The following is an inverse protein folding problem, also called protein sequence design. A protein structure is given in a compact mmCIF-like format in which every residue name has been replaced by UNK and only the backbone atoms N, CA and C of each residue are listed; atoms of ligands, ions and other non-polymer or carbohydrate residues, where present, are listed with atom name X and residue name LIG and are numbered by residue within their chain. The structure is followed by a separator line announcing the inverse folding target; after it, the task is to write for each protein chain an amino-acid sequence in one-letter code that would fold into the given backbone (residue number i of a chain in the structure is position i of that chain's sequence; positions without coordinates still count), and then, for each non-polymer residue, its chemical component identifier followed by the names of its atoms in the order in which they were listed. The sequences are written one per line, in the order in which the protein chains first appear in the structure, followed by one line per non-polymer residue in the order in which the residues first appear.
data_IF_025509270203
#
_entry.id   IF_025509270203
#
_cell.length_a   1.000
_cell.length_b   1.000
_cell.length_c   1.000
_cell.angle_alpha   90.00
_cell.angle_beta   90.00
_cell.angle_gamma   90.00
#
_symmetry.space_group_name_H-M   'P 1'
#
loop_
_entity.id
_entity.type
_entity.pdbx_description
1 polymer ?
#
# COMPACT_ATOMS: atom_id res chain seq x y z
N UNK A 1 9.04 2.20 21.40
CA UNK A 1 8.17 3.10 22.27
C UNK A 1 6.71 2.77 22.63
N UNK A 2 6.11 2.31 23.33
CA UNK A 2 4.56 1.78 23.15
C UNK A 2 4.05 3.13 23.51
N UNK A 3 2.85 3.56 22.94
CA UNK A 3 2.15 4.60 23.09
C UNK A 3 1.05 4.58 23.83
N UNK A 4 1.27 5.69 25.41
CA UNK A 4 0.18 5.56 26.53
C UNK A 4 -1.44 5.41 25.99
N UNK A 5 -2.02 4.48 26.81
CA UNK A 5 -3.34 4.28 26.91
C UNK A 5 -3.60 3.70 25.28
N UNK A 6 -2.09 2.99 24.40
CA UNK A 6 -2.68 2.36 23.31
C UNK A 6 -3.04 0.49 23.99
N UNK A 7 -3.45 0.09 24.95
CA UNK A 7 -3.79 -0.96 25.32
C UNK A 7 -5.41 -1.38 25.35
N UNK A 8 -5.79 -2.54 24.43
CA UNK A 8 -6.87 -2.87 24.63
C UNK A 8 -7.89 -2.80 26.03
N UNK A 9 -9.02 -2.39 25.97
CA UNK A 9 -9.89 -3.00 27.12
C UNK A 9 -10.79 -3.47 26.72
N UNK A 10 -11.96 -3.57 27.70
CA UNK A 10 -13.28 -4.43 27.72
C UNK A 10 -14.32 -3.30 26.23
N UNK A 11 -13.97 -2.08 27.03
CA UNK A 11 -14.60 -0.99 26.60
C UNK A 11 -14.06 -0.89 24.85
N UNK A 12 -13.14 -0.71 24.97
CA UNK A 12 -12.58 -0.72 23.90
C UNK A 12 -11.57 0.76 23.74
N UNK A 13 -10.68 0.89 22.93
CA UNK A 13 -9.73 1.65 22.94
C UNK A 13 -9.30 1.56 20.82
N UNK A 14 -9.47 3.01 20.17
CA UNK A 14 -9.26 3.39 19.55
C UNK A 14 -7.17 3.53 19.16
N UNK A 15 -6.86 2.44 18.56
CA UNK A 15 -5.98 2.68 18.26
C UNK A 15 -5.29 2.74 16.75
N UNK A 16 -4.28 3.74 16.02
CA UNK A 16 -3.35 3.73 14.94
C UNK A 16 -1.93 3.74 15.03
N UNK A 17 -1.84 2.78 13.41
CA UNK A 17 -2.49 2.14 12.54
C UNK A 17 -3.39 1.06 12.93
N UNK A 18 -4.38 0.84 12.42
CA UNK A 18 -5.12 -0.31 12.19
C UNK A 18 -4.56 -1.91 11.83
N UNK A 19 -5.37 -2.60 12.27
CA UNK A 19 -4.62 -4.16 12.37
C UNK A 19 -4.43 -4.31 11.04
N UNK A 20 -4.48 -3.74 9.93
CA UNK A 20 -3.48 -4.33 8.68
C UNK A 20 -2.37 -3.61 8.70
N UNK A 21 -2.28 -2.57 9.35
CA UNK A 21 -0.64 -1.85 9.58
C UNK A 21 -0.58 -0.67 8.60
N UNK A 22 0.54 0.38 8.70
CA UNK A 22 0.26 1.53 8.10
C UNK A 22 1.20 1.26 6.61
N UNK A 23 1.53 0.12 6.55
CA UNK A 23 2.56 -0.88 5.70
C UNK A 23 2.62 -2.19 6.25
N UNK A 24 2.73 -3.14 5.41
CA UNK A 24 2.43 -4.44 5.11
C UNK A 24 3.70 -5.56 4.60
N UNK A 25 2.79 -6.58 3.32
CA UNK A 25 3.52 -7.07 2.52
C UNK A 25 3.91 -6.83 1.55
N UNK A 26 3.34 -5.15 1.09
CA UNK A 26 3.42 -4.70 -0.11
C UNK A 26 4.37 -4.25 -0.23
N UNK A 27 5.42 -4.57 -1.06
CA UNK A 27 6.44 -4.43 -1.57
C UNK A 27 6.85 -2.79 -2.04
N UNK A 28 7.77 -2.43 -1.58
CA UNK A 28 8.64 -0.69 -1.44
C UNK A 28 9.12 -0.58 -2.95
N UNK A 29 9.83 0.49 -3.26
CA UNK A 29 10.41 0.72 -4.08
C UNK A 29 11.79 1.46 -3.58
N UNK A 30 12.79 2.19 -3.61
CA UNK A 30 13.92 2.71 -3.31
C UNK A 30 14.27 3.30 -4.96
N UNK A 31 14.75 4.79 -5.36
CA UNK A 31 15.16 5.10 -6.85
C UNK A 31 16.40 5.67 -6.40
N UNK A 32 17.40 5.37 -6.66
CA UNK A 32 18.95 5.71 -6.02
C UNK A 32 19.18 7.55 -6.66
N UNK A 33 18.53 8.18 -8.11
CA UNK A 33 18.48 8.88 -8.35
C UNK A 33 18.18 10.31 -7.44
N UNK A 34 16.59 10.22 -6.76
CA UNK A 34 15.78 11.07 -6.19
C UNK A 34 16.33 11.08 -4.91
N UNK A 35 16.66 9.57 -4.77
CA UNK A 35 17.29 9.19 -3.24
C UNK A 35 15.61 8.77 -2.19
N UNK A 36 14.76 8.55 -3.48
CA UNK A 36 13.35 8.65 -2.62
C UNK A 36 12.70 6.85 -2.23
N UNK A 37 12.23 6.97 -1.33
CA UNK A 37 11.40 5.62 -0.79
C UNK A 37 10.24 5.88 -1.10
N UNK A 38 9.69 4.90 -2.04
CA UNK A 38 7.82 5.31 -2.26
C UNK A 38 7.56 3.24 -1.72
N UNK A 39 6.54 4.22 -1.19
CA UNK A 39 5.21 2.50 -0.62
C UNK A 39 3.75 2.73 -0.68
N UNK A 40 3.13 2.33 -0.79
CA UNK A 40 1.77 2.38 -0.43
C UNK A 40 1.89 2.52 0.83
N UNK A 41 0.70 3.38 1.50
CA UNK A 41 0.53 3.53 2.93
C UNK A 41 -1.07 3.20 3.01
N UNK A 42 -1.25 2.37 4.08
CA UNK A 42 -2.91 2.57 4.93
C UNK A 42 -2.99 3.44 5.32
N UNK A 43 -3.38 4.92 5.80
CA UNK A 43 -3.81 5.56 7.16
C UNK A 43 -5.29 5.17 7.37
N UNK A 44 -4.98 4.31 8.74
CA UNK A 44 -6.88 3.85 8.89
C UNK A 44 -6.45 3.44 10.86
N UNK A 45 -7.65 3.19 11.53
CA UNK A 45 -7.48 3.09 13.07
C UNK A 45 -8.69 2.08 13.17
N UNK A 46 -8.10 1.54 14.07
CA UNK A 46 -9.23 0.55 14.46
C UNK A 46 -9.71 0.97 15.91
N UNK A 47 -11.04 0.52 16.59
CA UNK A 47 -11.03 0.11 17.69
C UNK A 47 -10.87 -1.02 18.30
N UNK A 48 -9.93 -1.05 19.24
CA UNK A 48 -9.79 -2.61 19.73
C UNK A 48 -10.14 -3.11 21.17
N UNK A 49 -11.21 -4.47 20.96
CA UNK A 49 -11.81 -4.84 22.52
C UNK A 49 -10.97 -6.02 23.35
N UNK A 50 -10.70 -6.46 24.24
CA UNK A 50 -10.47 -7.52 24.62
C UNK A 50 -11.51 -8.44 24.58
N UNK A 51 -11.66 -9.45 24.68
CA UNK A 51 -12.51 -10.70 25.10
C UNK A 51 -11.75 -12.00 25.53
N UNK A 52 -12.00 -12.33 26.68
CA UNK A 52 -11.69 -13.28 27.37
C UNK A 52 -12.43 -14.64 26.60
N UNK A 53 -11.54 -15.27 26.52
CA UNK A 53 -11.70 -16.58 25.59
C UNK A 53 -10.90 -17.89 25.48
N UNK A 54 -10.88 -18.94 26.12
CA UNK A 54 -10.09 -19.76 26.07
C UNK A 54 -9.79 -20.22 24.57
N UNK A 55 -7.91 -20.74 24.88
CA UNK A 55 -7.34 -21.14 23.83
C UNK A 55 -7.74 -22.46 23.68
N UNK A 56 -7.97 -23.03 22.05
CA UNK A 56 -8.43 -24.01 21.52
C UNK A 56 -7.56 -24.88 20.52
N UNK A 57 -6.96 -25.89 20.31
CA UNK A 57 -5.72 -26.74 19.43
C UNK A 57 -6.67 -25.85 18.56
N UNK A 58 -6.03 -25.52 17.28
CA UNK A 58 -7.00 -25.60 15.77
C UNK A 58 -7.34 -24.50 15.52
N UNK A 59 -8.15 -23.76 16.28
CA UNK A 59 -8.63 -22.38 16.36
C UNK A 59 -8.22 -21.47 16.80
N UNK A 60 -8.51 -20.14 15.40
CA UNK A 60 -8.03 -19.17 15.59
C UNK A 60 -8.13 -18.07 16.90
N UNK A 61 -7.07 -17.81 17.40
CA UNK A 61 -6.90 -17.33 18.81
C UNK A 61 -6.79 -15.64 19.03
N UNK A 62 -7.53 -14.38 18.61
CA UNK A 62 -7.02 -13.59 18.66
C UNK A 62 -7.38 -12.86 19.93
N UNK A 63 -7.88 -13.65 21.02
CA UNK A 63 -8.03 -12.97 22.51
C UNK A 63 -9.03 -11.25 22.50
N UNK A 64 -9.74 -11.11 21.54
CA UNK A 64 -10.15 -9.59 21.09
C UNK A 64 -10.66 -9.64 19.90
N UNK A 65 -10.85 -8.56 19.84
CA UNK A 65 -12.05 -8.08 18.58
C UNK A 65 -11.80 -6.86 17.65
N UNK A 66 -11.89 -6.29 16.60
CA UNK A 66 -10.97 -4.84 16.09
C UNK A 66 -12.42 -4.88 15.30
N UNK A 67 -13.06 -3.59 15.33
CA UNK A 67 -13.20 -2.66 13.86
C UNK A 67 -12.80 -1.18 13.90
N UNK A 68 -13.41 -1.15 12.09
CA UNK A 68 -12.92 0.24 11.83
C UNK A 68 -13.29 1.36 12.79
N UNK A 69 -12.77 2.12 12.85
CA UNK A 69 -13.14 3.68 13.25
C UNK A 69 -13.85 4.68 11.94
N UNK A 70 -15.26 4.52 12.57
CA UNK A 70 -15.92 5.27 11.19
C UNK A 70 -15.34 6.95 11.71
N UNK A 71 -14.72 7.33 12.63
CA UNK A 71 -14.54 8.87 13.31
C UNK A 71 -13.24 8.83 12.20
N UNK A 72 -12.30 7.66 11.94
CA UNK A 72 -10.70 8.05 11.42
C UNK A 72 -10.74 7.73 10.01
N UNK A 73 -9.76 8.64 9.42
CA UNK A 73 -9.66 8.57 8.02
C UNK A 73 -9.48 6.92 7.32
N UNK A 74 -9.58 6.59 7.02
CA UNK A 74 -9.25 5.21 6.05
C UNK A 74 -8.97 5.64 4.85
N UNK A 75 -7.80 5.60 4.38
CA UNK A 75 -7.38 5.85 2.54
C UNK A 75 -5.95 4.85 2.52
N UNK A 76 -5.64 5.03 1.57
CA UNK A 76 -4.30 4.76 0.67
C UNK A 76 -3.66 5.73 0.30
N UNK A 77 -2.29 5.78 0.41
CA UNK A 77 -1.30 6.65 -0.43
C UNK A 77 -0.50 5.60 -1.27
N UNK A 78 0.42 6.87 -2.69
CA UNK A 78 1.38 6.14 -2.48
C UNK A 78 2.31 7.30 -1.79
N UNK A 79 2.95 7.06 -1.13
CA UNK A 79 3.93 8.24 -0.24
C UNK A 79 5.15 8.24 -0.59
N UNK A 80 6.09 9.14 -0.46
CA UNK A 80 7.38 9.09 -1.51
C UNK A 80 8.30 9.99 0.15
N UNK A 81 9.45 8.97 0.48
CA UNK A 81 10.05 9.51 2.32
C UNK A 81 11.57 9.88 1.51
N UNK A 82 12.07 11.28 1.94
CA UNK A 82 13.54 11.09 1.76
C UNK A 82 13.92 10.29 3.15
N UNK A 83 14.82 8.95 2.53
CA UNK A 83 15.16 8.34 3.96
C UNK A 83 16.36 8.65 4.25
N UNK A 84 16.70 9.99 4.27
CA UNK A 84 17.75 10.77 5.08
C UNK A 84 17.36 11.44 6.78
N UNK A 85 16.14 12.37 5.90
CA UNK A 85 15.41 12.40 6.91
C UNK A 85 13.74 12.14 7.74
N UNK A 86 13.13 10.95 7.17
CA UNK A 86 12.55 10.17 7.24
C UNK A 86 11.15 11.46 6.93
N UNK A 87 11.07 12.28 6.15
CA UNK A 87 10.20 13.05 6.25
C UNK A 87 9.75 12.59 4.78
N UNK A 88 8.31 12.74 4.65
CA UNK A 88 7.41 12.76 3.26
C UNK A 88 7.92 13.81 2.31
N UNK A 89 8.00 13.58 0.94
CA UNK A 89 8.25 14.50 0.24
C UNK A 89 6.77 15.06 -0.90
N UNK A 90 6.42 13.88 -0.80
CA UNK A 90 4.67 14.02 -1.86
C UNK A 90 4.56 12.74 -0.97
N UNK A 91 2.72 13.07 -1.73
CA UNK A 91 1.75 11.74 -1.26
C UNK A 91 1.00 11.92 -2.29
N UNK A 92 -0.04 10.66 -3.21
CA UNK A 92 -0.47 10.94 -4.11
C UNK A 92 -1.77 9.73 -3.23
N UNK A 93 -2.66 10.58 -2.91
CA UNK A 93 -4.13 10.01 -2.46
C UNK A 93 -4.62 9.08 -3.42
N UNK A 94 -4.31 7.94 -2.93
CA UNK A 94 -5.66 6.61 -3.89
C UNK A 94 -7.46 6.95 -3.81
N UNK A 95 -7.98 6.68 -5.24
CA UNK A 95 -8.76 6.51 -5.17
C UNK A 95 -9.78 5.02 -5.42
N UNK A 96 -10.91 4.70 -4.28
CA UNK A 96 -11.49 3.61 -4.75
C UNK A 96 -12.09 3.24 -3.02
N UNK A 97 -12.17 1.43 -3.03
CA UNK A 97 -12.79 0.98 -1.49
C UNK A 97 -11.78 0.86 -0.73
N UNK A 98 -10.40 0.99 -0.76
CA UNK A 98 -9.54 0.91 -0.01
C UNK A 98 -8.91 -0.88 0.01
N UNK A 99 -9.06 -1.29 -0.89
CA UNK A 99 -9.53 -2.68 -0.68
C UNK A 99 -7.78 -3.39 -1.46
N UNK A 100 -6.93 -2.49 -2.23
CA UNK A 100 -5.81 -2.75 -3.15
C UNK A 100 -4.70 -3.07 -1.94
N UNK A 101 -3.14 -4.25 -2.04
CA UNK A 101 -2.51 -4.40 -1.70
C UNK A 101 -1.41 -4.43 -2.69
N UNK A 102 -1.00 -3.58 -3.46
CA UNK A 102 -0.28 -3.78 -4.77
C UNK A 102 1.02 -3.14 -3.98
N UNK A 103 2.42 -3.50 -4.67
CA UNK A 103 3.69 -3.20 -4.52
C UNK A 103 3.88 -1.92 -5.41
N UNK A 104 5.34 -1.52 -5.09
CA UNK A 104 4.89 -0.33 -5.93
C UNK A 104 6.42 -0.54 -6.63
N UNK A 105 6.77 0.13 -7.81
CA UNK A 105 8.11 -0.46 -8.62
C UNK A 105 8.65 0.92 -9.28
N UNK A 106 9.89 1.50 -8.70
CA UNK A 106 10.52 2.56 -9.59
C UNK A 106 11.59 2.40 -10.73
N UNK A 107 11.78 3.10 -11.13
CA UNK A 107 12.52 2.86 -12.70
C UNK A 107 13.42 4.07 -12.56
N UNK A 108 14.75 4.04 -13.49
CA UNK A 108 15.51 4.68 -13.55
C UNK A 108 15.15 6.01 -14.97
N UNK A 109 13.62 5.63 -15.65
CA UNK A 109 13.05 6.72 -16.32
C UNK A 109 12.23 8.02 -14.99
N UNK A 110 12.07 7.89 -13.88
CA UNK A 110 11.61 8.97 -13.38
C UNK A 110 9.98 8.49 -13.20
N UNK A 111 9.91 7.01 -13.09
CA UNK A 111 8.17 6.36 -12.92
C UNK A 111 7.82 5.62 -11.78
N UNK A 112 7.39 5.92 -11.12
CA UNK A 112 6.79 4.89 -9.92
C UNK A 112 4.95 3.99 -10.62
N UNK A 113 5.77 2.85 -10.54
CA UNK A 113 4.12 2.11 -10.87
C UNK A 113 3.51 1.41 -10.00
N UNK A 114 2.40 1.05 -10.35
CA UNK A 114 1.60 0.56 -8.99
C UNK A 114 0.11 0.18 -9.61
N UNK A 115 -0.51 -0.91 -9.02
CA UNK A 115 -1.88 -0.87 -8.78
C UNK A 115 -2.37 0.26 -7.71
N UNK A 116 -3.52 0.69 -8.69
CA UNK A 116 -4.47 1.78 -8.00
C UNK A 116 -5.49 1.04 -7.65
N UNK A 117 -6.08 1.41 -6.18
CA UNK A 117 -7.77 1.15 -5.52
C UNK A 117 -7.92 1.46 -6.14
N UNK A 118 -8.43 2.19 -7.38
CA UNK A 118 -9.80 2.74 -8.71
C UNK A 118 -10.18 0.86 -9.22
N UNK A 119 -8.80 0.50 -9.19
CA UNK A 119 -8.92 -0.59 -10.54
C UNK A 119 -7.81 -0.68 -11.70
N UNK A 120 -7.02 0.91 -11.54
CA UNK A 120 -5.80 1.07 -12.76
C UNK A 120 -4.82 0.32 -12.10
N UNK A 121 -3.87 0.27 -13.55
CA UNK A 121 -2.72 0.07 -13.18
C UNK A 121 -2.39 1.28 -13.59
N UNK A 122 -1.12 2.39 -12.74
CA UNK A 122 -0.90 3.29 -12.87
C UNK A 122 0.48 3.73 -12.61
N UNK A 123 0.78 4.59 -13.07
CA UNK A 123 1.97 5.32 -13.26
C UNK A 123 2.37 6.76 -12.47
N UNK A 124 2.97 6.90 -11.68
CA UNK A 124 3.42 8.55 -11.33
C UNK A 124 4.83 9.11 -11.58
N UNK A 125 5.28 10.28 -11.86
CA UNK A 125 6.11 11.04 -11.92
C UNK A 125 7.29 10.69 -10.55
N UNK A 126 8.24 10.18 -10.64
CA UNK A 126 9.21 9.71 -9.12
C UNK A 126 9.49 11.08 -8.31
N UNK A 127 9.56 11.93 -8.83
CA UNK A 127 10.03 13.57 -7.80
C UNK A 127 8.82 14.28 -7.58
N UNK A 128 7.72 14.33 -8.20
CA UNK A 128 6.52 14.73 -8.10
C UNK A 128 5.56 14.48 -7.64
N UNK A 129 5.71 12.90 -8.03
CA UNK A 129 3.91 11.77 -7.56
C UNK A 129 3.07 12.28 -8.38
N UNK A 130 2.96 13.20 -9.61
CA UNK A 130 1.68 13.65 -10.39
C UNK A 130 1.51 12.65 -11.07
N UNK A 131 0.40 12.01 -11.79
CA UNK A 131 0.04 10.60 -12.27
C UNK A 131 0.07 11.27 -13.53
N UNK A 132 0.61 10.78 -14.42
CA UNK A 132 1.48 10.72 -15.84
C UNK A 132 0.57 9.17 -16.72
N UNK A 133 0.05 8.35 -16.41
CA UNK A 133 -0.55 7.30 -16.61
C UNK A 133 -1.25 6.70 -15.95
N UNK A 134 -2.24 6.08 -16.54
CA UNK A 134 -3.16 4.86 -16.08
C UNK A 134 -3.67 3.70 -17.51
N UNK A 135 -3.98 2.82 -16.80
CA UNK A 135 -4.94 1.88 -17.64
C UNK A 135 -5.81 1.00 -16.69
N UNK A 136 -7.23 1.17 -17.00
CA UNK A 136 -8.30 0.90 -15.91
C UNK A 136 -8.25 -1.17 -16.32
N UNK A 137 -7.50 -1.59 -15.89
CA UNK A 137 -8.36 -3.19 -15.98
C UNK A 137 -9.12 -3.35 -14.65
N UNK A 138 -9.92 -2.72 -14.07
CA UNK A 138 -10.76 -2.50 -13.09
C UNK A 138 -10.44 -4.31 -12.17
N UNK A 139 -9.29 -4.36 -11.50
CA UNK A 139 -8.79 -5.04 -10.83
C UNK A 139 -8.56 -4.56 -9.26
N UNK A 140 -8.66 -6.25 -7.85
CA UNK A 140 -8.01 -5.37 -7.17
C UNK A 140 -6.68 -6.28 -6.64
N UNK A 141 -5.96 -5.34 -7.23
CA UNK A 141 -4.38 -5.79 -6.75
C UNK A 141 -3.47 -6.17 -5.58
N UNK A 142 -3.22 -6.88 -5.90
CA UNK A 142 -2.43 -8.08 -4.82
C UNK A 142 -0.81 -8.17 -5.34
N UNK A 143 -0.60 -7.98 -5.90
CA UNK A 143 0.94 -8.33 -6.30
C UNK A 143 2.10 -6.93 -6.75
N UNK A 144 2.84 -7.13 -7.00
CA UNK A 144 3.70 -6.09 -7.12
C UNK A 144 4.31 -5.74 -8.60
N UNK A 145 3.89 -4.99 -9.01
CA UNK A 145 4.88 -4.85 -10.54
C UNK A 145 6.10 -5.09 -10.89
N UNK A 146 6.33 -5.51 -12.30
CA UNK A 146 7.62 -5.55 -12.08
C UNK A 146 8.41 -5.16 -13.54
N UNK A 147 8.91 -5.06 -13.89
CA UNK A 147 9.62 -4.48 -15.32
C UNK A 147 10.76 -5.46 -16.03
N UNK A 148 10.64 -6.15 -17.73
CA UNK A 148 11.72 -6.79 -18.15
C UNK A 148 11.86 -6.20 -19.37
N UNK A 149 13.00 -6.72 -20.47
CA UNK A 149 13.16 -6.12 -21.97
C UNK A 149 12.90 -7.95 -22.45
N UNK A 150 12.60 -7.27 -23.96
CA UNK A 150 12.12 -8.18 -24.68
C UNK A 150 12.79 -7.55 -26.00
N UNK A 151 13.54 -8.34 -27.14
CA UNK A 151 14.14 -7.49 -28.45
C UNK A 151 13.77 -6.17 -28.37
N UNK A 152 15.01 -5.42 -27.24
CA UNK A 152 14.89 -4.48 -27.42
C UNK A 152 14.27 -3.35 -26.51
N UNK A 153 12.85 -4.10 -26.68
CA UNK A 153 11.63 -2.80 -26.06
C UNK A 153 11.58 -3.71 -24.85
N UNK A 154 11.33 -2.37 -23.99
CA UNK A 154 10.91 -2.52 -21.97
C UNK A 154 9.35 -2.68 -22.25
N UNK A 155 9.30 -3.44 -21.24
CA UNK A 155 7.61 -4.04 -20.44
C UNK A 155 7.77 -3.91 -19.27
N UNK A 156 6.36 -3.12 -18.90
CA UNK A 156 6.21 -3.80 -16.89
C UNK A 156 5.12 -4.24 -17.28
N UNK A 157 4.51 -5.55 -16.21
CA UNK A 157 3.87 -6.28 -16.08
C UNK A 157 3.39 -6.32 -14.46
N UNK A 158 2.07 -6.28 -14.01
CA UNK A 158 1.29 -7.22 -13.12
C UNK A 158 0.93 -8.43 -12.98
N UNK A 159 0.26 -9.05 -11.68
CA UNK A 159 -0.21 -10.21 -11.84
C UNK A 159 -1.68 -9.77 -10.96
N UNK A 160 -2.53 -9.81 -11.80
CA UNK A 160 -4.29 -9.55 -11.04
C UNK A 160 -4.33 -10.91 -11.04
N UNK A 161 -5.77 -11.28 -10.22
CA UNK A 161 -5.52 -12.68 -9.69
C UNK A 161 -6.54 -13.21 -10.22
N UNK A 162 -6.90 -13.25 -11.83
CA UNK A 162 -7.19 -14.45 -12.84
C UNK A 162 -6.05 -14.39 -14.41
N UNK A 163 -5.00 -13.43 -13.99
CA UNK A 163 -4.17 -13.44 -15.23
C UNK A 163 -3.00 -12.48 -14.94
N UNK A 164 -2.05 -12.17 -15.88
CA UNK A 164 -1.54 -11.19 -16.09
C UNK A 164 -1.34 -10.46 -17.23
N UNK A 165 -0.84 -8.75 -16.73
CA UNK A 165 -1.02 -7.41 -17.85
C UNK A 165 0.52 -7.50 -18.33
N UNK A 166 0.64 -6.93 -19.54
CA UNK A 166 2.20 -6.63 -19.73
C UNK A 166 2.09 -5.49 -20.80
N UNK A 167 2.90 -4.21 -20.28
CA UNK A 167 2.87 -3.36 -21.24
C UNK A 167 3.80 -2.80 -22.01
N UNK A 168 4.30 -2.48 -23.20
CA UNK A 168 5.10 -1.57 -23.57
C UNK A 168 5.26 -0.29 -23.22
N UNK A 169 6.52 0.00 -22.99
CA UNK A 169 6.83 1.41 -22.82
C UNK A 169 7.50 2.00 -24.16
N UNK A 170 7.07 3.25 -24.79
CA UNK A 170 7.31 3.61 -25.68
C UNK A 170 9.11 4.25 -25.41
N UNK A 171 9.54 4.40 -26.72
CA UNK A 171 10.78 4.70 -27.13
C UNK A 171 11.47 5.43 -26.44
#
# INVERSE_FOLDING_TARGET
IVLPGSEPTEEGVVTCPAIRGATNWFATAYNPDTKLFYLLVHESCNEYKKADRPWERGKGWLAGTFKLSPEHENRKYIRALDIQTGKTVWEYAQTGKVQTYSGVLSTAGGLVFFGEDSGAFAALDAETGKPLWHFQANQNWKASPMTYMVGGKQYVAIASGMGFWAFRLAD
#
